data_IF_701520441397
#
_entry.id   IF_701520441397
#
_cell.length_a   1.000
_cell.length_b   1.000
_cell.length_c   1.000
_cell.angle_alpha   90.00
_cell.angle_beta   90.00
_cell.angle_gamma   90.00
#
_symmetry.space_group_name_H-M   'P 1'
#
loop_
_entity.id
_entity.type
_entity.pdbx_description
1 polymer ?
#
# COMPACT_ATOMS: atom_id res chain seq x y z
N UNK A 1 -43.06 33.87 -44.32
CA UNK A 1 -42.11 34.53 -44.81
C UNK A 1 -41.48 35.20 -43.91
N UNK A 2 -40.58 35.33 -42.87
CA UNK A 2 -39.78 36.06 -41.94
C UNK A 2 -39.08 37.08 -42.46
N UNK A 3 -39.61 38.20 -42.86
CA UNK A 3 -38.71 39.40 -42.88
C UNK A 3 -37.23 39.47 -42.44
N UNK A 4 -36.18 40.23 -43.31
CA UNK A 4 -34.57 40.38 -43.17
C UNK A 4 -34.33 41.24 -41.86
N UNK A 5 -35.04 41.61 -41.53
CA UNK A 5 -35.44 42.67 -40.26
C UNK A 5 -35.70 42.19 -39.04
N UNK A 6 -36.33 41.16 -39.04
CA UNK A 6 -36.71 40.17 -37.91
C UNK A 6 -35.30 39.23 -37.32
N UNK A 7 -34.93 39.00 -38.78
CA UNK A 7 -33.86 38.16 -38.44
C UNK A 7 -32.31 38.58 -38.19
N UNK A 8 -32.37 39.97 -38.32
CA UNK A 8 -31.34 40.77 -37.50
C UNK A 8 -31.17 41.76 -36.38
N UNK A 9 -32.67 41.39 -35.76
CA UNK A 9 -32.38 41.65 -34.50
C UNK A 9 -32.51 40.80 -33.56
N UNK A 10 -32.49 39.34 -34.01
CA UNK A 10 -32.71 37.72 -33.45
C UNK A 10 -30.58 37.44 -32.57
N UNK A 11 -30.16 38.49 -33.56
CA UNK A 11 -28.27 38.22 -33.66
C UNK A 11 -27.75 38.78 -32.60
N UNK A 12 -28.07 39.93 -32.46
CA UNK A 12 -28.06 41.30 -31.87
C UNK A 12 -27.80 41.05 -30.34
N UNK A 13 -28.23 40.04 -29.36
CA UNK A 13 -29.28 39.45 -28.24
C UNK A 13 -27.80 39.12 -27.24
N UNK A 14 -26.65 38.42 -27.84
CA UNK A 14 -25.86 37.58 -26.96
C UNK A 14 -24.39 37.95 -27.17
N UNK A 15 -24.22 39.57 -26.94
CA UNK A 15 -22.98 39.59 -26.28
C UNK A 15 -22.80 40.34 -25.08
N UNK A 16 -21.94 39.49 -24.98
CA UNK A 16 -21.44 39.26 -23.18
C UNK A 16 -20.90 40.45 -23.03
N UNK A 17 -21.00 41.62 -21.47
CA UNK A 17 -20.89 42.72 -21.67
C UNK A 17 -19.25 42.89 -21.40
N UNK A 18 -18.81 43.82 -21.94
CA UNK A 18 -17.20 43.71 -22.08
C UNK A 18 -16.57 43.75 -20.54
N UNK A 19 -15.66 43.20 -20.27
CA UNK A 19 -14.94 42.80 -19.08
C UNK A 19 -14.14 43.93 -18.93
N UNK A 20 -14.83 44.57 -17.76
CA UNK A 20 -13.80 45.96 -17.03
C UNK A 20 -12.69 45.29 -16.46
N UNK A 21 -11.48 46.39 -16.79
CA UNK A 21 -10.31 46.05 -16.22
C UNK A 21 -10.45 45.86 -14.82
N UNK A 22 -10.68 46.59 -13.98
CA UNK A 22 -11.26 46.34 -13.02
C UNK A 22 -11.95 44.76 -12.15
N UNK A 23 -13.00 44.40 -13.21
CA UNK A 23 -13.38 42.85 -13.14
C UNK A 23 -12.45 41.80 -13.48
N UNK A 24 -11.53 42.03 -14.58
CA UNK A 24 -10.79 41.32 -14.97
C UNK A 24 -9.94 41.13 -13.79
N UNK A 25 -9.01 42.26 -13.54
CA UNK A 25 -8.20 42.05 -12.30
C UNK A 25 -8.43 41.39 -10.76
N UNK A 26 -9.84 41.66 -10.69
CA UNK A 26 -10.78 40.90 -9.51
C UNK A 26 -11.00 39.20 -9.45
N UNK A 27 -11.19 38.86 -10.89
CA UNK A 27 -11.07 37.60 -11.48
C UNK A 27 -10.17 36.95 -11.12
N UNK A 28 -8.56 37.45 -11.60
CA UNK A 28 -7.69 36.98 -11.36
C UNK A 28 -7.36 36.66 -10.35
N UNK A 29 -7.31 37.88 -9.62
CA UNK A 29 -6.89 37.80 -7.98
C UNK A 29 -7.73 36.88 -7.12
N UNK A 30 -9.27 36.84 -7.24
CA UNK A 30 -10.37 35.63 -6.70
C UNK A 30 -9.50 34.21 -7.16
N UNK A 31 -9.56 34.28 -8.21
CA UNK A 31 -9.31 32.85 -8.71
C UNK A 31 -7.70 32.13 -8.01
N UNK A 32 -6.43 33.42 -8.29
CA UNK A 32 -5.78 32.48 -7.53
C UNK A 32 -5.78 32.15 -6.50
N UNK A 33 -6.32 33.07 -5.95
CA UNK A 33 -6.17 32.92 -4.17
C UNK A 33 -7.38 31.30 -3.85
N UNK A 34 -8.10 31.32 -5.14
CA UNK A 34 -9.04 29.84 -4.81
C UNK A 34 -8.15 28.65 -5.13
N UNK A 35 -7.37 29.23 -6.08
CA UNK A 35 -6.61 27.91 -6.68
C UNK A 35 -5.45 27.63 -5.63
N UNK A 36 -4.85 28.85 -5.04
CA UNK A 36 -3.98 28.75 -4.08
C UNK A 36 -4.23 27.87 -2.43
N UNK A 37 -5.97 28.51 -2.45
CA UNK A 37 -6.29 27.34 -0.89
C UNK A 37 -6.63 26.02 -1.33
N UNK A 38 -7.14 25.80 -2.45
CA UNK A 38 -7.04 24.34 -3.10
C UNK A 38 -5.79 23.99 -3.15
N UNK A 39 -4.85 24.42 -3.63
CA UNK A 39 -3.89 23.34 -3.59
C UNK A 39 -2.73 23.41 -2.45
N UNK A 40 -2.91 24.24 -1.53
CA UNK A 40 -2.88 24.01 0.19
C UNK A 40 -3.92 22.87 0.76
N UNK A 41 -5.08 23.43 0.77
CA UNK A 41 -5.46 22.54 1.53
C UNK A 41 -5.71 20.84 1.01
N UNK A 42 -5.83 20.77 -0.13
CA UNK A 42 -6.00 19.31 -0.84
C UNK A 42 -5.11 18.56 -0.64
N UNK A 43 -3.74 18.56 -0.59
CA UNK A 43 -2.57 17.82 0.34
C UNK A 43 -2.88 17.44 1.68
N UNK A 44 -3.00 18.60 2.07
CA UNK A 44 -3.37 18.21 3.65
C UNK A 44 -4.55 16.97 4.32
N UNK A 45 -6.01 17.71 3.27
CA UNK A 45 -7.26 16.78 3.28
C UNK A 45 -6.76 15.36 2.81
N UNK A 46 -5.65 15.06 2.10
CA UNK A 46 -5.52 13.98 1.53
C UNK A 46 -4.40 12.58 2.61
N UNK A 47 -3.62 13.86 3.46
CA UNK A 47 -2.95 13.17 4.06
C UNK A 47 -3.88 12.57 5.45
N UNK A 48 -5.08 13.39 5.77
CA UNK A 48 -5.74 13.58 6.72
C UNK A 48 -6.75 12.05 6.80
N UNK A 49 -6.94 12.32 5.00
CA UNK A 49 -8.05 11.10 5.08
C UNK A 49 -7.35 10.34 4.07
N UNK A 50 -6.37 9.38 4.38
CA UNK A 50 -5.58 8.41 3.10
C UNK A 50 -6.57 8.06 2.70
N UNK A 51 -6.71 7.35 1.59
CA UNK A 51 -7.36 5.90 0.93
C UNK A 51 -7.08 5.22 1.61
N UNK A 52 -8.35 4.07 2.06
CA UNK A 52 -8.59 2.86 2.58
C UNK A 52 -7.89 2.25 1.74
N UNK A 53 -6.74 1.77 1.59
CA UNK A 53 -5.78 0.62 1.06
C UNK A 53 -6.83 -0.43 1.45
N UNK A 54 -7.65 -0.79 0.00
CA UNK A 54 -8.22 -1.96 0.57
C UNK A 54 -7.38 -3.47 1.46
N UNK A 55 -7.75 -3.95 2.07
CA UNK A 55 -7.11 -4.76 2.65
C UNK A 55 -7.85 -5.40 1.42
N UNK A 56 -7.23 -6.26 0.36
CA UNK A 56 -7.65 -7.01 -0.41
C UNK A 56 -8.25 -8.50 0.19
N UNK A 57 -8.95 -8.40 0.76
CA UNK A 57 -9.59 -9.71 1.66
C UNK A 57 -9.87 -10.92 0.56
N UNK A 58 -8.63 -11.01 -0.02
CA UNK A 58 -8.21 -12.35 0.36
C UNK A 58 -7.44 -13.20 1.11
N UNK A 59 -8.30 -13.98 2.02
CA UNK A 59 -7.58 -14.45 2.89
C UNK A 59 -6.73 -15.25 2.33
N UNK A 60 -6.26 -15.62 0.79
CA UNK A 60 -5.00 -16.11 0.80
C UNK A 60 -4.19 -15.33 -0.21
N UNK A 61 -3.01 -14.74 0.15
CA UNK A 61 -1.96 -14.34 -1.00
C UNK A 61 -0.87 -15.03 -2.24
N UNK A 62 -0.87 -14.81 -2.99
CA UNK A 62 0.35 -15.58 -3.82
C UNK A 62 1.59 -14.80 -3.59
N UNK A 63 2.52 -15.94 -2.71
CA UNK A 63 3.57 -15.41 -1.96
C UNK A 63 4.75 -15.75 -2.86
N UNK A 64 4.73 -16.74 -4.18
CA UNK A 64 5.63 -17.04 -5.09
C UNK A 64 5.51 -18.46 -5.74
N UNK A 65 6.82 -18.56 -6.63
CA UNK A 65 6.28 -20.62 -7.17
C UNK A 65 7.33 -21.35 -6.41
N UNK A 66 6.83 -22.44 -6.77
CA UNK A 66 7.76 -23.50 -6.34
C UNK A 66 8.75 -23.54 -7.06
N UNK A 67 10.26 -23.53 -6.04
CA UNK A 67 11.70 -23.71 -7.03
C UNK A 67 12.08 -22.29 -7.18
N UNK A 68 11.04 -21.12 -6.64
CA UNK A 68 12.17 -19.82 -7.28
C UNK A 68 12.62 -19.77 -5.86
N UNK A 69 12.40 -20.32 -5.13
CA UNK A 69 13.43 -20.22 -3.78
C UNK A 69 14.95 -20.95 -3.47
N UNK A 70 15.62 -21.06 -2.86
CA UNK A 70 16.62 -22.15 -2.55
C UNK A 70 16.69 -22.43 -1.63
N UNK A 71 16.75 -23.96 -1.97
CA UNK A 71 16.91 -24.46 -0.20
C UNK A 71 17.53 -23.69 0.93
N UNK A 72 17.02 -23.50 2.35
CA UNK A 72 17.55 -22.94 3.28
C UNK A 72 17.56 -21.44 2.85
N UNK A 73 16.54 -20.90 1.99
CA UNK A 73 16.53 -19.22 1.69
C UNK A 73 15.33 -18.55 2.50
N UNK A 74 14.91 -17.27 2.11
CA UNK A 74 13.64 -16.55 2.71
C UNK A 74 13.84 -15.31 1.75
N UNK A 75 12.43 -15.03 1.75
CA UNK A 75 11.92 -14.21 0.38
C UNK A 75 10.53 -13.33 1.22
N UNK A 76 10.48 -11.84 1.27
CA UNK A 76 10.01 -11.04 1.49
C UNK A 76 8.98 -10.85 0.32
N UNK A 77 7.48 -11.09 0.73
CA UNK A 77 6.81 -11.09 0.12
C UNK A 77 5.17 -9.87 0.54
N UNK A 78 4.35 -9.52 -0.18
CA UNK A 78 3.60 -8.80 0.19
C UNK A 78 2.29 -9.65 1.03
N UNK A 79 1.75 -8.99 1.90
CA UNK A 79 0.66 -9.75 2.58
C UNK A 79 -0.32 -8.48 3.14
N UNK A 80 -1.20 -8.67 1.86
CA UNK A 80 -2.25 -7.21 2.49
C UNK A 80 -1.52 -5.76 2.29
N UNK A 81 -0.99 -5.00 3.17
CA UNK A 81 -0.46 -3.99 3.77
C UNK A 81 0.91 -3.89 4.28
N UNK A 82 0.99 -5.49 4.93
CA UNK A 82 2.17 -5.45 5.67
C UNK A 82 3.38 -6.45 4.87
N UNK A 83 4.18 -6.88 5.47
CA UNK A 83 5.15 -7.72 4.92
C UNK A 83 5.26 -8.91 5.62
N UNK A 84 5.28 -10.01 4.55
CA UNK A 84 5.46 -11.33 4.95
C UNK A 84 7.24 -11.80 4.30
N UNK A 85 7.09 -12.77 5.43
CA UNK A 85 8.65 -13.34 4.86
C UNK A 85 7.74 -15.62 4.61
N UNK A 86 8.38 -15.32 3.49
CA UNK A 86 8.22 -16.55 2.92
C UNK A 86 10.09 -17.77 2.94
N UNK A 87 10.17 -18.36 3.92
CA UNK A 87 11.44 -19.25 4.29
C UNK A 87 11.00 -20.88 3.50
N UNK A 88 12.17 -21.10 2.30
CA UNK A 88 12.04 -22.87 2.22
C UNK A 88 13.60 -23.17 3.07
N UNK A 89 12.75 -23.88 3.75
CA UNK A 89 13.63 -24.88 4.56
C UNK A 89 14.86 -25.26 4.15
N UNK A 90 16.05 -25.93 5.10
CA UNK A 90 16.95 -26.75 4.25
C UNK A 90 16.05 -28.47 4.10
N UNK A 91 15.26 -28.71 4.51
CA UNK A 91 14.17 -30.06 4.99
C UNK A 91 13.57 -29.87 3.24
N UNK A 92 13.21 -28.67 2.54
CA UNK A 92 12.25 -28.40 1.97
C UNK A 92 11.07 -28.09 1.86
N UNK A 93 10.71 -27.65 3.51
CA UNK A 93 9.28 -27.15 3.51
C UNK A 93 9.24 -25.65 3.57
N UNK A 94 7.59 -25.14 2.89
CA UNK A 94 7.91 -23.47 3.20
C UNK A 94 6.94 -23.31 4.73
N UNK A 95 7.59 -22.31 5.26
CA UNK A 95 7.25 -21.56 6.67
C UNK A 95 6.65 -20.15 6.30
N UNK A 96 5.84 -19.54 6.80
CA UNK A 96 5.46 -18.45 6.09
C UNK A 96 4.79 -17.92 7.47
N UNK A 97 5.56 -16.56 7.64
CA UNK A 97 5.19 -15.55 9.01
C UNK A 97 5.51 -14.27 8.73
N UNK A 98 4.64 -13.05 9.31
CA UNK A 98 4.84 -11.97 9.44
C UNK A 98 6.43 -11.52 9.67
N UNK A 99 6.57 -10.78 8.40
CA UNK A 99 8.00 -9.60 8.75
C UNK A 99 8.35 -8.90 9.24
N UNK A 100 7.19 -8.59 9.89
CA UNK A 100 6.87 -7.43 11.19
C UNK A 100 7.44 -7.48 12.54
N UNK A 101 8.77 -7.25 12.72
CA UNK A 101 9.21 -7.44 14.54
C UNK A 101 8.02 -6.83 15.16
N UNK A 102 7.91 -7.81 16.45
CA UNK A 102 7.20 -7.27 17.27
C UNK A 102 7.79 -6.19 18.44
N UNK A 103 9.10 -6.19 18.38
CA UNK A 103 9.72 -4.79 19.08
C UNK A 103 8.90 -3.41 19.02
N UNK A 104 9.33 -2.80 17.48
CA UNK A 104 9.30 -1.71 16.90
C UNK A 104 9.42 -1.73 15.62
N UNK A 105 8.52 -3.05 15.14
CA UNK A 105 7.72 -2.74 13.49
C UNK A 105 8.85 -2.71 12.31
N UNK A 106 10.39 -2.67 13.08
CA UNK A 106 11.28 -3.53 12.22
C UNK A 106 10.97 -4.52 11.07
N UNK A 107 11.48 -4.82 9.57
CA UNK A 107 11.08 -5.35 8.82
C UNK A 107 12.38 -6.63 9.33
N UNK A 108 12.05 -8.05 9.76
CA UNK A 108 13.09 -9.48 9.63
C UNK A 108 13.10 -9.80 8.28
N UNK A 109 14.58 -10.56 8.54
CA UNK A 109 14.82 -11.10 7.37
C UNK A 109 15.46 -12.57 7.83
N UNK A 110 15.11 -13.70 7.04
CA UNK A 110 15.74 -14.78 7.20
C UNK A 110 17.36 -14.53 6.99
N UNK A 111 18.01 -15.36 8.22
CA UNK A 111 19.46 -15.41 7.98
C UNK A 111 19.77 -16.94 7.64
N UNK A 112 20.13 -17.64 6.58
CA UNK A 112 20.73 -18.92 6.35
C UNK A 112 21.70 -19.47 7.17
N UNK A 113 22.75 -18.90 7.20
CA UNK A 113 23.76 -19.03 7.91
C UNK A 113 23.74 -19.57 9.66
N UNK A 114 22.46 -18.86 10.43
CA UNK A 114 22.14 -19.54 11.77
C UNK A 114 20.87 -20.52 11.10
N UNK A 115 20.01 -20.27 10.16
CA UNK A 115 18.99 -21.18 10.30
C UNK A 115 17.70 -20.00 11.12
N UNK A 116 18.01 -19.10 11.42
CA UNK A 116 17.05 -18.35 11.92
C UNK A 116 16.69 -17.35 11.37
N UNK A 117 15.20 -16.81 11.86
CA UNK A 117 14.54 -14.98 11.80
C UNK A 117 15.22 -13.81 12.48
N UNK A 118 15.67 -13.07 11.62
CA UNK A 118 16.70 -11.99 12.45
C UNK A 118 16.15 -10.82 12.28
N UNK A 119 16.21 -10.06 13.30
CA UNK A 119 15.54 -8.56 13.06
C UNK A 119 16.98 -8.02 13.48
N UNK A 120 17.73 -6.84 12.44
CA UNK A 120 18.75 -6.17 12.57
C UNK A 120 18.56 -4.84 13.84
N UNK A 121 17.32 -3.86 13.86
CA UNK A 121 17.32 -2.93 14.40
C UNK A 121 17.62 -3.12 15.98
N UNK A 122 17.55 -4.29 16.71
CA UNK A 122 17.96 -4.66 17.80
C UNK A 122 18.31 -5.95 18.43
N UNK A 123 18.70 -6.98 17.09
CA UNK A 123 19.19 -7.99 17.11
C UNK A 123 17.88 -9.19 17.99
N UNK A 124 16.68 -8.69 17.65
CA UNK A 124 15.78 -9.86 17.59
C UNK A 124 15.92 -11.37 17.12
N UNK A 125 16.02 -12.48 17.70
CA UNK A 125 15.71 -13.21 16.72
C UNK A 125 14.51 -14.47 17.07
N UNK A 126 14.39 -15.40 16.07
CA UNK A 126 12.92 -15.86 16.10
C UNK A 126 13.18 -16.90 15.24
N UNK A 127 13.06 -18.15 16.20
CA UNK A 127 13.02 -19.21 15.44
C UNK A 127 11.91 -19.65 13.91
N UNK A 128 11.55 -20.92 13.01
CA UNK A 128 11.12 -20.85 11.94
C UNK A 128 9.83 -21.13 11.71
N UNK A 129 9.31 -21.07 13.72
CA UNK A 129 8.05 -21.31 14.23
C UNK A 129 7.44 -19.83 14.33
N UNK A 130 8.18 -18.75 14.12
CA UNK A 130 7.85 -17.61 14.79
C UNK A 130 8.08 -17.08 15.95
N UNK A 131 8.35 -17.82 16.82
CA UNK A 131 8.74 -17.70 18.52
C UNK A 131 10.03 -17.17 18.56
N UNK A 132 9.76 -16.40 19.46
CA UNK A 132 11.31 -15.50 19.65
C UNK A 132 12.22 -16.43 20.84
N UNK A 133 13.42 -15.87 20.31
CA UNK A 133 14.62 -17.04 20.95
C UNK A 133 15.47 -16.38 21.94
N UNK A 134 15.81 -14.88 20.97
CA UNK A 134 16.74 -13.90 22.08
C UNK A 134 16.13 -12.34 21.39
N UNK A 135 16.84 -11.66 22.27
CA UNK A 135 16.68 -10.24 21.92
C UNK A 135 15.24 -9.36 22.80
N UNK A 136 14.90 -8.10 22.62
CA UNK A 136 13.63 -7.27 23.25
C UNK A 136 12.73 -7.75 22.40
N UNK A 137 12.10 -8.63 21.54
CA UNK A 137 10.66 -8.88 21.06
C UNK A 137 9.81 -9.77 22.07
N UNK A 138 8.78 -8.99 22.16
CA UNK A 138 7.77 -9.13 23.61
C UNK A 138 6.86 -10.88 23.17
N UNK A 139 6.97 -10.99 22.05
CA UNK A 139 5.86 -11.74 21.10
C UNK A 139 6.17 -12.27 20.00
N UNK A 140 5.98 -13.61 19.65
CA UNK A 140 6.20 -14.28 18.45
C UNK A 140 5.60 -13.43 16.93
N UNK A 141 6.39 -13.49 16.01
CA UNK A 141 5.22 -13.20 14.76
C UNK A 141 4.69 -13.94 15.08
N UNK A 142 3.42 -13.39 13.80
CA UNK A 142 2.03 -14.06 13.57
C UNK A 142 2.27 -15.13 12.23
N UNK A 143 2.29 -16.01 12.35
CA UNK A 143 2.50 -17.60 11.84
C UNK A 143 1.53 -17.39 10.65
N UNK A 144 2.04 -17.55 9.57
CA UNK A 144 0.59 -18.06 8.47
C UNK A 144 0.53 -19.49 7.83
N UNK A 145 0.15 -19.51 7.38
CA UNK A 145 -0.41 -21.36 6.80
C UNK A 145 0.14 -21.16 5.16
N UNK A 146 0.78 -21.90 5.01
CA UNK A 146 1.24 -22.06 3.82
C UNK A 146 0.51 -23.16 2.72
N UNK A 147 -0.01 -23.18 1.56
CA UNK A 147 -0.64 -23.96 0.35
C UNK A 147 0.18 -23.83 -1.05
N UNK A 148 0.49 -25.24 -0.81
CA UNK A 148 0.91 -24.86 -2.65
C UNK A 148 0.16 -25.92 -3.18
N UNK A 149 -0.52 -25.02 -4.66
CA UNK A 149 -1.37 -25.58 -5.46
C UNK A 149 -1.00 -25.83 -6.75
N UNK A 150 -0.49 -26.33 -7.57
CA UNK A 150 0.44 -26.86 -8.25
C UNK A 150 2.03 -26.41 -8.72
N UNK A 151 2.34 -24.72 -9.12
CA UNK A 151 3.49 -24.20 -9.21
C UNK A 151 3.46 -22.98 -8.02
N UNK A 152 2.45 -23.13 -7.74
CA UNK A 152 2.44 -21.54 -6.82
C UNK A 152 1.83 -22.00 -4.98
N UNK A 153 2.64 -20.93 -4.70
CA UNK A 153 3.07 -20.96 -3.38
C UNK A 153 1.71 -19.71 -2.91
N UNK A 154 0.82 -20.28 -1.50
CA UNK A 154 -0.28 -19.33 -1.05
C UNK A 154 -0.48 -19.15 0.62
N UNK A 155 -0.23 -18.16 0.85
CA UNK A 155 0.23 -17.85 2.29
C UNK A 155 -1.40 -17.48 2.57
N UNK A 156 -1.66 -17.87 3.78
CA UNK A 156 -3.11 -17.70 4.03
C UNK A 156 -3.48 -17.12 6.10
N UNK A 157 -3.65 -16.18 6.40
CA UNK A 157 -3.72 -16.14 7.68
C UNK A 157 -4.27 -17.62 8.54
N UNK A 158 -3.58 -17.96 9.72
CA UNK A 158 -3.72 -18.67 10.41
C UNK A 158 -5.14 -18.52 10.96
N UNK A 159 -5.87 -19.02 11.33
CA UNK A 159 -7.44 -18.96 12.11
C UNK A 159 -6.95 -19.54 13.34
N UNK A 160 -7.36 -19.00 14.50
CA UNK A 160 -6.84 -19.80 16.11
C UNK A 160 -8.52 -20.13 15.32
N UNK A 161 -8.27 -21.61 15.87
CA UNK A 161 -9.57 -22.42 16.30
C UNK A 161 -10.12 -22.21 17.65
#
# INVERSE_FOLDING_TARGET
MATIDEVAAKTAGNQSPPVSRRGFVSLLLGGSFVASAVAFLYPVLRYLNPPKMADMGSDSVLAGKVGELKLNSGKIFRFGSRPGLLVRTAEGDYRAMSATCTHLSCTVQYRDDLREVWCACHNGKYNLEGRNISGPPPRPLEAFDVQVRGDEIFVRRRREA
#
